data_IF_056161534723
#
_entry.id   IF_056161534723
#
_cell.length_a   1.000
_cell.length_b   1.000
_cell.length_c   1.000
_cell.angle_alpha   90.00
_cell.angle_beta   90.00
_cell.angle_gamma   90.00
#
_symmetry.space_group_name_H-M   'P 1'
#
loop_
_entity.id
_entity.type
_entity.pdbx_description
1 polymer ?
#
# COMPACT_ATOMS: atom_id res chain seq x y z
N UNK A 1 35.26 7.87 -4.27
CA UNK A 1 35.67 8.97 -3.69
C UNK A 1 34.39 9.17 -2.61
N UNK A 2 35.12 9.57 -1.59
CA UNK A 2 34.31 9.43 -0.48
C UNK A 2 34.41 10.97 0.66
N UNK A 3 33.69 11.69 1.28
CA UNK A 3 33.45 12.76 1.92
C UNK A 3 34.01 12.30 3.47
N UNK A 4 35.37 12.57 3.96
CA UNK A 4 35.65 13.01 5.07
C UNK A 4 35.55 13.72 5.98
N UNK A 5 35.00 14.11 7.10
CA UNK A 5 35.18 15.06 8.03
C UNK A 5 36.42 14.88 8.72
N UNK A 6 37.59 15.70 9.36
CA UNK A 6 38.65 15.51 10.36
C UNK A 6 38.10 16.43 11.33
N UNK A 7 38.26 15.99 12.44
CA UNK A 7 38.61 16.98 13.50
C UNK A 7 39.18 16.16 15.00
N UNK A 8 40.27 17.50 15.09
CA UNK A 8 41.67 16.88 15.63
C UNK A 8 42.26 18.55 16.15
N UNK A 9 42.89 18.83 17.39
CA UNK A 9 42.90 20.38 17.61
C UNK A 9 44.05 20.25 17.67
N UNK A 10 44.84 19.62 17.55
CA UNK A 10 46.60 19.30 16.94
C UNK A 10 46.49 19.48 14.76
N UNK A 11 46.97 21.16 14.89
CA UNK A 11 47.10 21.16 13.32
C UNK A 11 48.12 20.45 12.07
N UNK A 12 49.38 19.80 13.16
CA UNK A 12 50.19 18.88 12.16
C UNK A 12 48.93 17.84 12.08
N UNK A 13 48.24 16.66 13.26
CA UNK A 13 47.86 15.56 12.60
C UNK A 13 46.72 15.94 11.58
N UNK A 14 45.88 17.09 11.76
CA UNK A 14 45.11 17.64 10.61
C UNK A 14 45.88 17.74 9.14
N UNK A 15 46.80 18.33 9.20
CA UNK A 15 47.37 18.31 7.50
C UNK A 15 47.47 16.87 7.49
N UNK A 16 48.46 16.15 8.26
CA UNK A 16 49.05 14.78 7.68
C UNK A 16 47.68 14.03 7.43
N UNK A 17 46.76 13.67 8.16
CA UNK A 17 45.40 13.08 7.67
C UNK A 17 45.16 13.50 7.01
N UNK A 18 45.09 14.46 6.13
CA UNK A 18 44.36 15.49 4.90
C UNK A 18 44.99 15.07 3.81
N UNK A 19 46.31 15.40 4.10
CA UNK A 19 47.52 14.58 2.52
C UNK A 19 47.23 13.26 2.50
N UNK A 20 47.21 12.66 3.77
CA UNK A 20 46.82 10.83 3.67
C UNK A 20 45.45 10.59 2.89
N UNK A 21 44.46 11.32 3.23
CA UNK A 21 43.24 10.52 2.72
C UNK A 21 42.81 11.05 1.14
N UNK A 22 43.45 12.39 0.44
CA UNK A 22 43.34 13.07 -0.28
C UNK A 22 43.97 12.37 -0.92
N UNK A 23 45.51 11.55 -1.08
CA UNK A 23 46.23 11.09 -2.08
C UNK A 23 45.48 9.31 -2.00
N UNK A 24 44.68 9.20 -1.14
CA UNK A 24 44.09 8.03 -1.06
C UNK A 24 42.45 7.94 -2.26
N UNK A 25 42.52 9.56 -2.71
CA UNK A 25 41.28 9.60 -3.58
C UNK A 25 40.24 10.23 -2.81
N UNK A 26 40.30 10.50 -1.74
CA UNK A 26 38.95 11.17 -0.67
C UNK A 26 38.98 12.48 -1.23
N UNK A 27 37.69 13.44 -0.61
CA UNK A 27 37.25 14.42 -0.17
C UNK A 27 37.28 14.56 0.85
N UNK A 28 38.58 15.70 1.78
CA UNK A 28 38.60 15.96 2.87
C UNK A 28 38.23 17.35 3.48
N UNK A 29 37.52 17.50 4.34
CA UNK A 29 37.53 19.05 5.30
C UNK A 29 37.91 18.45 6.80
N UNK A 30 38.68 19.36 7.22
CA UNK A 30 39.12 19.41 8.28
C UNK A 30 38.37 20.34 9.72
N UNK A 31 38.61 20.44 10.47
CA UNK A 31 37.74 21.03 11.31
C UNK A 31 38.45 21.07 12.51
N UNK A 32 38.53 22.20 13.85
CA UNK A 32 39.44 22.22 14.69
C UNK A 32 37.82 22.72 16.09
N UNK A 33 38.57 21.62 17.21
CA UNK A 33 37.30 21.41 17.86
C UNK A 33 35.85 20.91 17.91
N UNK A 34 35.08 20.74 18.86
CA UNK A 34 34.07 20.43 18.39
C UNK A 34 32.81 21.49 18.01
N UNK A 35 33.08 22.69 18.33
CA UNK A 35 32.28 23.76 17.42
C UNK A 35 32.33 23.62 15.86
N UNK A 36 33.77 23.43 15.13
CA UNK A 36 33.90 23.45 13.82
C UNK A 36 33.71 22.55 13.56
N UNK A 37 33.90 20.97 14.01
CA UNK A 37 33.70 19.77 14.12
C UNK A 37 31.70 20.34 13.43
N UNK A 38 30.77 20.60 14.34
CA UNK A 38 29.34 20.88 14.53
C UNK A 38 28.55 21.60 13.16
N UNK A 39 29.26 22.51 12.86
CA UNK A 39 28.95 23.53 12.08
C UNK A 39 29.58 22.56 10.42
N UNK A 40 30.74 22.29 10.88
CA UNK A 40 30.46 21.20 8.99
C UNK A 40 29.61 19.99 8.73
N UNK A 41 29.03 19.54 9.86
CA UNK A 41 28.34 18.33 10.05
C UNK A 41 26.93 19.11 9.48
N UNK A 42 26.69 20.45 9.93
CA UNK A 42 25.46 21.05 9.22
C UNK A 42 25.00 21.23 8.21
N UNK A 43 26.72 21.92 7.51
CA UNK A 43 26.52 22.33 6.11
C UNK A 43 27.02 21.32 4.90
N UNK A 44 27.71 20.25 5.71
CA UNK A 44 27.71 18.97 4.16
C UNK A 44 27.24 17.78 4.86
N UNK A 45 27.46 17.05 3.76
CA UNK A 45 26.98 15.78 4.56
C UNK A 45 28.48 15.12 4.15
N UNK A 46 28.83 13.62 4.92
CA UNK A 46 30.02 13.02 5.06
C UNK A 46 29.71 11.91 5.43
N UNK A 47 30.58 11.09 4.77
CA UNK A 47 30.09 9.22 4.14
C UNK A 47 31.23 8.68 5.89
N UNK A 48 32.35 9.56 6.39
CA UNK A 48 33.12 9.02 7.46
C UNK A 48 33.66 10.44 8.35
N UNK A 49 33.57 10.61 9.75
CA UNK A 49 33.92 11.24 10.46
C UNK A 49 35.09 10.76 11.01
N UNK A 50 36.49 11.50 10.97
CA UNK A 50 37.39 10.68 12.07
C UNK A 50 37.50 11.65 13.22
N UNK A 51 37.76 11.80 14.08
CA UNK A 51 38.05 12.85 15.63
C UNK A 51 38.52 12.58 16.40
N UNK A 52 39.57 13.08 16.84
CA UNK A 52 40.08 13.09 18.40
C UNK A 52 39.50 12.73 19.56
N UNK A 53 39.90 12.09 20.25
CA UNK A 53 39.30 11.68 21.55
C UNK A 53 39.45 13.43 22.65
N UNK A 54 40.37 13.37 22.63
CA UNK A 54 40.75 15.36 23.34
C UNK A 54 40.76 16.64 22.05
N UNK A 55 39.66 17.29 22.59
CA UNK A 55 39.43 18.41 21.19
C UNK A 55 40.05 19.30 22.40
N UNK A 56 40.71 20.17 22.58
CA UNK A 56 41.43 20.78 23.88
C UNK A 56 40.72 20.56 25.48
N UNK A 57 39.79 21.42 25.57
CA UNK A 57 38.65 21.20 27.06
C UNK A 57 37.76 20.55 26.67
N UNK A 58 37.52 20.28 25.69
CA UNK A 58 36.50 19.10 25.23
C UNK A 58 36.42 17.83 24.53
N UNK A 59 35.59 16.82 24.63
CA UNK A 59 35.50 15.43 24.26
C UNK A 59 35.27 15.34 22.78
N UNK A 60 35.95 14.65 22.25
CA UNK A 60 35.73 14.06 20.85
C UNK A 60 33.98 13.09 20.73
N UNK A 61 34.04 12.60 21.79
CA UNK A 61 32.28 12.01 21.90
C UNK A 61 30.90 12.89 22.02
N UNK A 62 31.93 14.41 22.12
CA UNK A 62 30.40 15.18 21.72
C UNK A 62 30.48 15.20 20.27
N UNK A 63 31.83 15.59 19.55
CA UNK A 63 31.57 15.42 17.82
C UNK A 63 30.58 14.03 17.66
N UNK A 64 31.68 12.74 18.12
CA UNK A 64 30.65 11.08 17.87
C UNK A 64 28.95 11.51 17.87
N UNK A 65 28.30 12.52 18.72
CA UNK A 65 27.01 12.47 18.90
C UNK A 65 26.63 13.05 18.40
N UNK A 66 27.05 14.29 18.18
CA UNK A 66 26.42 15.34 17.15
C UNK A 66 26.49 14.72 15.24
N UNK A 67 27.37 13.94 15.15
CA UNK A 67 27.60 13.25 13.81
C UNK A 67 26.49 12.40 14.20
N UNK A 68 26.03 11.72 15.11
CA UNK A 68 25.29 10.18 14.92
C UNK A 68 23.93 11.29 14.87
N UNK A 69 23.65 12.35 15.51
CA UNK A 69 22.50 13.13 15.76
C UNK A 69 21.81 13.91 14.67
N UNK A 70 23.19 14.21 14.17
CA UNK A 70 22.86 15.58 12.46
C UNK A 70 22.71 14.12 11.06
N UNK A 71 23.38 13.24 11.16
CA UNK A 71 24.19 12.26 10.05
C UNK A 71 24.23 10.79 10.49
N UNK A 72 22.94 10.13 11.12
CA UNK A 72 22.95 8.75 11.57
C UNK A 72 23.54 7.70 10.99
N UNK A 73 23.87 8.03 9.61
CA UNK A 73 24.16 7.24 8.97
C UNK A 73 25.99 7.19 8.35
N UNK A 74 26.76 8.53 8.61
CA UNK A 74 27.61 8.96 8.86
C UNK A 74 28.61 7.91 9.91
N UNK A 75 29.84 7.00 9.49
CA UNK A 75 30.45 6.67 10.30
C UNK A 75 31.52 7.31 10.98
N UNK A 76 32.03 6.79 12.08
CA UNK A 76 32.65 7.31 13.05
C UNK A 76 33.69 6.52 13.55
N UNK A 77 35.43 7.36 13.26
CA UNK A 77 36.07 6.89 14.12
C UNK A 77 37.01 7.83 14.54
N UNK A 78 37.21 7.35 16.30
CA UNK A 78 37.87 7.74 17.11
C UNK A 78 39.51 7.68 17.12
N UNK A 79 40.11 8.50 17.37
CA UNK A 79 41.54 8.42 17.40
C UNK A 79 41.70 9.01 18.84
N UNK A 80 42.73 8.25 19.23
CA UNK A 80 43.49 8.91 20.47
C UNK A 80 44.44 8.14 21.32
N UNK A 81 45.57 9.14 22.09
CA UNK A 81 46.79 8.67 22.62
C UNK A 81 46.37 8.07 24.15
N UNK A 82 44.97 8.58 24.79
CA UNK A 82 44.88 7.76 25.92
C UNK A 82 43.37 7.13 25.88
N UNK A 83 43.36 6.05 25.28
CA UNK A 83 42.31 5.61 26.27
C UNK A 83 41.88 4.77 27.36
N UNK A 84 41.44 4.93 28.27
CA UNK A 84 40.58 3.89 28.70
C UNK A 84 39.96 2.70 28.10
N UNK A 85 39.68 1.35 28.67
CA UNK A 85 38.16 0.79 28.71
C UNK A 85 37.43 1.11 28.95
N UNK A 86 36.86 2.29 29.63
CA UNK A 86 35.59 3.19 30.04
C UNK A 86 35.40 4.02 28.38
N UNK A 87 36.53 4.51 28.17
CA UNK A 87 36.05 5.79 27.07
C UNK A 87 35.83 4.83 25.81
N UNK A 88 36.81 3.79 25.40
CA UNK A 88 36.38 2.63 24.32
C UNK A 88 34.87 2.15 24.50
N UNK A 89 34.81 1.65 25.33
CA UNK A 89 33.32 0.90 25.38
C UNK A 89 32.76 1.98 25.78
N UNK A 90 32.17 3.50 25.94
CA UNK A 90 31.71 4.86 25.97
C UNK A 90 31.32 4.83 24.33
N UNK A 91 32.56 5.45 23.62
CA UNK A 91 32.42 5.77 22.20
C UNK A 91 31.83 4.12 21.34
N UNK A 92 32.00 3.46 22.12
CA UNK A 92 31.00 1.97 21.02
C UNK A 92 29.83 2.28 21.22
N UNK A 93 29.17 2.17 22.69
CA UNK A 93 28.20 2.35 23.14
C UNK A 93 27.17 3.65 22.27
N UNK A 94 27.67 4.53 21.62
CA UNK A 94 27.01 5.89 21.02
C UNK A 94 27.54 5.41 19.69
N UNK A 95 27.60 4.56 19.56
CA UNK A 95 28.16 4.19 17.47
C UNK A 95 29.14 4.77 16.89
N UNK A 96 30.15 4.57 17.35
CA UNK A 96 31.64 4.97 16.86
C UNK A 96 31.60 3.55 16.20
N UNK A 97 32.46 3.41 15.09
CA UNK A 97 32.85 2.48 14.08
C UNK A 97 33.76 1.70 14.50
N UNK A 98 34.79 2.27 15.01
CA UNK A 98 36.20 1.93 15.56
C UNK A 98 37.08 3.00 16.11
N UNK A 99 38.05 2.52 17.11
CA UNK A 99 38.88 3.54 17.25
C UNK A 99 40.85 3.54 17.15
N UNK A 100 41.19 4.29 17.02
CA UNK A 100 42.42 4.18 16.98
C UNK A 100 43.43 4.52 18.12
N UNK A 101 44.68 3.99 18.20
CA UNK A 101 45.81 4.72 19.24
C UNK A 101 46.63 5.20 18.54
N UNK A 102 46.93 6.09 18.92
CA UNK A 102 48.09 7.31 19.08
C UNK A 102 49.53 6.63 19.71
N UNK A 103 51.01 6.47 18.80
CA UNK A 103 50.70 6.02 17.28
C UNK A 103 50.60 5.32 16.49
N UNK A 104 49.72 5.33 15.35
CA UNK A 104 49.13 4.53 14.70
C UNK A 104 50.08 4.54 12.99
N UNK A 105 50.19 3.34 12.37
CA UNK A 105 50.75 3.58 11.26
C UNK A 105 49.88 3.82 10.30
N UNK A 106 50.17 4.67 8.92
CA UNK A 106 49.52 4.93 8.01
C UNK A 106 48.53 3.52 7.63
N UNK A 107 48.93 2.65 7.39
CA UNK A 107 48.02 1.56 7.04
C UNK A 107 47.38 1.08 7.74
N UNK A 108 47.74 1.08 9.08
CA UNK A 108 46.46 0.85 10.25
C UNK A 108 45.19 1.28 10.19
N UNK A 109 45.20 2.65 9.90
CA UNK A 109 44.25 4.05 10.27
C UNK A 109 43.85 3.55 8.16
N UNK A 110 44.32 3.59 7.15
CA UNK A 110 43.49 3.09 5.59
C UNK A 110 42.73 1.74 6.11
N UNK A 111 43.27 0.53 6.66
CA UNK A 111 42.09 -0.69 6.80
C UNK A 111 40.95 -0.39 7.32
N UNK A 112 40.96 0.60 8.46
CA UNK A 112 39.57 0.67 9.53
C UNK A 112 39.30 1.86 8.20
N UNK A 113 39.42 3.01 8.14
CA UNK A 113 39.05 3.50 6.54
C UNK A 113 38.21 2.66 5.71
N UNK A 114 38.66 1.92 4.98
CA UNK A 114 38.48 1.17 4.19
C UNK A 114 36.99 0.28 4.33
N UNK A 115 37.35 -0.20 5.84
CA UNK A 115 36.21 -1.26 6.44
C UNK A 115 35.13 -0.05 6.71
N UNK A 116 35.07 0.99 7.37
CA UNK A 116 34.22 1.88 7.72
C UNK A 116 33.14 2.77 6.06
N UNK A 117 34.14 2.15 5.00
CA UNK A 117 33.77 3.15 4.13
C UNK A 117 32.63 1.87 3.44
N UNK A 118 33.37 1.28 3.45
CA UNK A 118 32.30 -0.40 2.75
C UNK A 118 31.29 -0.61 3.24
N UNK A 119 31.18 -0.66 4.94
CA UNK A 119 30.05 -0.73 5.62
C UNK A 119 28.99 0.56 4.78
N UNK A 120 29.27 1.91 4.87
CA UNK A 120 28.73 2.87 4.41
C UNK A 120 27.97 2.61 3.02
N UNK A 121 29.21 1.75 1.94
CA UNK A 121 28.92 1.91 0.86
C UNK A 121 27.60 0.98 0.73
N UNK A 122 27.92 -0.25 1.12
CA UNK A 122 26.70 -1.33 1.42
C UNK A 122 25.12 -0.99 1.98
N UNK A 123 25.27 -0.10 2.79
CA UNK A 123 23.93 0.75 3.37
C UNK A 123 23.36 1.33 2.51
N UNK A 124 23.81 2.04 1.69
CA UNK A 124 23.54 3.34 0.76
C UNK A 124 23.11 2.73 -0.98
N UNK A 125 23.91 1.39 -1.03
CA UNK A 125 23.13 0.43 -2.28
C UNK A 125 21.73 -0.30 -1.59
N UNK A 126 21.63 -1.03 -0.43
CA UNK A 126 20.56 -1.59 0.04
C UNK A 126 19.67 -0.68 -0.08
N UNK A 127 20.00 0.88 0.88
CA UNK A 127 18.96 1.59 0.08
C UNK A 127 18.09 2.14 -0.84
N UNK A 128 19.13 2.29 -2.07
CA UNK A 128 18.50 2.60 -2.91
C UNK A 128 18.11 1.29 -3.80
N UNK A 129 18.52 0.30 -3.38
CA UNK A 129 17.94 -1.11 -4.27
C UNK A 129 17.01 -1.43 -3.04
N UNK A 130 16.35 -1.14 -2.21
CA UNK A 130 14.73 -1.01 -1.61
C UNK A 130 13.89 0.37 -2.42
N UNK A 131 14.71 1.05 -2.66
CA UNK A 131 13.87 2.85 -3.29
C UNK A 131 13.58 2.25 -4.88
N UNK A 132 14.36 1.59 -5.13
CA UNK A 132 13.94 1.23 -6.73
C UNK A 132 13.08 -0.12 -6.76
N UNK A 133 13.02 -1.17 -5.84
CA UNK A 133 12.09 -1.67 -5.65
C UNK A 133 10.71 -1.20 -4.99
N UNK A 134 10.81 -0.45 -4.33
CA UNK A 134 9.35 0.62 -4.19
C UNK A 134 8.72 1.25 -5.13
N UNK A 135 9.56 1.83 -5.73
CA UNK A 135 9.08 2.46 -7.32
C UNK A 135 8.80 1.59 -8.14
N UNK A 136 9.25 0.52 -8.08
CA UNK A 136 8.46 -0.49 -9.13
C UNK A 136 7.42 -1.31 -8.57
N UNK A 137 7.33 -1.11 -7.78
CA UNK A 137 5.75 -1.61 -7.01
C UNK A 137 4.48 -0.56 -6.43
N UNK A 138 4.90 0.64 -6.65
CA UNK A 138 3.84 1.85 -6.72
C UNK A 138 3.75 2.68 -8.21
N UNK A 139 2.20 2.44 -8.63
CA UNK A 139 1.96 2.95 -9.82
C UNK A 139 0.90 3.76 -9.29
N UNK A 140 1.35 5.27 -9.43
CA UNK A 140 0.24 6.73 -9.12
C UNK A 140 -0.41 5.92 -7.27
N UNK A 141 0.59 5.46 -6.79
CA UNK A 141 -0.38 5.71 -5.53
C UNK A 141 -1.03 4.49 -5.11
N UNK A 142 -0.93 3.35 -6.40
CA UNK A 142 -0.99 1.64 -5.94
C UNK A 142 -0.36 1.12 -6.34
N UNK A 143 -0.07 0.20 -4.72
CA UNK A 143 0.99 -1.20 -4.31
C UNK A 143 0.14 -2.09 -4.61
N UNK A 144 1.11 -2.84 -5.61
CA UNK A 144 1.28 -4.14 -6.25
C UNK A 144 1.92 -4.59 -7.23
N UNK A 145 2.39 -5.86 -6.88
CA UNK A 145 3.49 -6.69 -7.43
C UNK A 145 3.08 -7.82 -8.06
N UNK A 146 1.90 -8.36 -7.73
CA UNK A 146 1.04 -9.04 -8.28
C UNK A 146 0.84 -9.33 -9.90
N UNK A 147 0.96 -10.68 -10.49
CA UNK A 147 0.47 -10.48 -12.03
C UNK A 147 -0.45 -9.63 -12.88
N UNK A 148 -1.56 -10.05 -11.90
CA UNK A 148 -2.83 -9.12 -12.09
C UNK A 148 -2.52 -7.51 -12.02
N UNK A 149 -1.95 -7.11 -10.87
CA UNK A 149 -1.53 -5.68 -10.68
C UNK A 149 -0.32 -5.04 -12.01
N UNK A 150 0.34 -5.85 -11.93
CA UNK A 150 1.13 -5.42 -13.64
C UNK A 150 0.80 -5.84 -14.67
N UNK A 151 -0.60 -6.56 -14.98
CA UNK A 151 -1.21 -6.20 -15.84
C UNK A 151 -2.25 -5.48 -16.13
N UNK A 152 -2.82 -4.93 -14.89
CA UNK A 152 -3.52 -3.69 -14.68
C UNK A 152 -2.70 -2.58 -15.06
N UNK A 153 -1.52 -2.11 -13.91
CA UNK A 153 -0.97 -0.96 -14.67
C UNK A 153 -0.41 -1.07 -16.56
N UNK A 154 -0.20 -1.91 -16.62
CA UNK A 154 0.53 -1.51 -18.38
C UNK A 154 -0.71 -1.36 -19.11
N UNK A 155 -1.94 -2.05 -18.64
CA UNK A 155 -3.63 -1.87 -19.63
C UNK A 155 -3.97 0.01 -18.98
N UNK A 156 -3.00 0.36 -17.93
CA UNK A 156 -4.04 1.67 -16.97
C UNK A 156 -3.05 2.79 -18.38
N UNK A 157 -1.80 2.27 -18.62
CA UNK A 157 -0.81 3.53 -19.35
C UNK A 157 -1.22 3.34 -20.42
N UNK A 158 -1.86 2.37 -21.07
CA UNK A 158 -2.12 2.24 -22.65
C UNK A 158 -3.10 2.91 -22.96
N UNK A 159 -4.06 2.91 -21.99
CA UNK A 159 -5.43 3.49 -22.34
C UNK A 159 -5.69 4.86 -21.66
N UNK A 160 -5.01 5.48 -20.72
CA UNK A 160 -4.68 6.52 -20.29
C UNK A 160 -4.77 7.94 -21.12
N UNK A 161 -3.78 7.49 -22.17
CA UNK A 161 -3.90 8.99 -22.86
C UNK A 161 -5.11 8.99 -24.44
N UNK A 162 -5.91 8.08 -24.35
CA UNK A 162 -6.84 8.26 -24.95
C UNK A 162 -8.25 8.47 -24.45
N UNK A 163 -9.38 9.02 -25.35
CA UNK A 163 -10.26 9.62 -25.10
C UNK A 163 -11.55 8.54 -24.53
N UNK A 164 -11.19 7.18 -24.57
CA UNK A 164 -11.80 6.18 -24.40
C UNK A 164 -12.81 5.88 -22.77
N UNK A 165 -13.91 5.56 -22.82
CA UNK A 165 -14.76 5.13 -21.90
C UNK A 165 -13.95 4.14 -21.23
N UNK A 166 -13.60 4.02 -19.96
CA UNK A 166 -13.08 2.87 -19.15
C UNK A 166 -14.36 2.83 -18.21
N UNK A 167 -14.87 1.59 -18.08
CA UNK A 167 -15.16 0.35 -17.16
C UNK A 167 -14.35 -0.12 -15.55
N UNK A 168 -14.78 -0.26 -14.80
CA UNK A 168 -13.64 -0.95 -13.48
C UNK A 168 -14.67 -1.58 -12.98
N UNK A 169 -14.04 -2.99 -12.92
CA UNK A 169 -14.97 -3.99 -12.54
C UNK A 169 -14.20 -4.35 -11.34
N UNK A 170 -15.11 -4.74 -10.25
CA UNK A 170 -14.60 -5.21 -8.73
C UNK A 170 -15.38 -5.23 -7.51
N UNK A 171 -14.82 -5.94 -6.69
CA UNK A 171 -15.32 -5.75 -5.34
C UNK A 171 -15.26 -4.61 -4.62
N UNK A 172 -16.18 -4.16 -3.68
CA UNK A 172 -16.10 -3.05 -2.74
C UNK A 172 -14.22 -3.32 -2.23
N UNK A 173 -13.57 -1.98 -1.65
CA UNK A 173 -12.77 -1.68 -1.47
C UNK A 173 -11.31 -2.46 -1.78
N UNK A 174 -11.32 -3.20 -3.53
CA UNK A 174 -9.92 -3.37 -4.13
C UNK A 174 -9.60 -2.42 -4.65
N UNK A 175 -9.79 -1.05 -4.29
CA UNK A 175 -9.21 0.37 -5.02
C UNK A 175 -9.32 0.86 -5.87
N UNK A 176 -10.44 0.91 -6.60
CA UNK A 176 -11.20 1.32 -8.12
C UNK A 176 -11.05 2.83 -8.46
N UNK A 177 -11.40 3.09 -7.67
CA UNK A 177 -11.22 4.92 -7.04
C UNK A 177 -9.60 5.23 -7.72
N UNK A 178 -8.72 4.42 -7.19
CA UNK A 178 -6.69 4.57 -7.33
C UNK A 178 -7.00 4.37 -8.90
N UNK A 179 -7.36 3.06 -9.22
CA UNK A 179 -7.13 2.80 -10.48
C UNK A 179 -7.89 3.96 -11.65
N UNK A 180 -9.30 4.67 -11.28
CA UNK A 180 -9.46 5.66 -12.11
C UNK A 180 -8.49 6.74 -11.70
N UNK A 181 -8.07 7.27 -10.66
CA UNK A 181 -7.22 8.56 -10.46
C UNK A 181 -6.14 8.33 -11.19
N UNK A 182 -5.38 7.01 -11.36
CA UNK A 182 -4.08 6.62 -12.23
C UNK A 182 -4.66 7.47 -13.82
N UNK A 183 -6.04 6.45 -14.20
CA UNK A 183 -5.89 6.62 -15.67
C UNK A 183 -6.15 7.94 -15.46
N UNK A 184 -6.71 9.26 -14.99
CA UNK A 184 -6.72 10.51 -14.94
C UNK A 184 -5.26 11.14 -15.10
N UNK A 185 -4.44 10.76 -14.08
CA UNK A 185 -3.05 11.39 -14.10
C UNK A 185 -2.06 10.95 -15.05
N UNK A 186 -1.97 10.07 -15.54
CA UNK A 186 -1.62 9.22 -16.98
C UNK A 186 -1.71 9.98 -18.28
N UNK A 187 -3.40 10.31 -18.17
CA UNK A 187 -3.95 11.10 -19.39
C UNK A 187 -3.63 12.56 -19.72
N UNK A 188 -3.75 13.25 -20.97
CA UNK A 188 -3.43 14.32 -21.59
C UNK A 188 -4.34 15.41 -20.82
N UNK A 189 -5.16 14.86 -19.81
CA UNK A 189 -6.08 15.78 -19.01
C UNK A 189 -5.67 15.57 -17.66
N UNK A 190 -4.36 15.59 -17.27
CA UNK A 190 -3.96 15.33 -16.09
C UNK A 190 -4.18 16.88 -15.07
N UNK A 191 -3.62 17.73 -15.67
CA UNK A 191 -3.74 19.10 -15.15
C UNK A 191 -5.13 19.91 -15.29
N UNK A 192 -5.95 18.58 -15.68
CA UNK A 192 -7.30 19.10 -15.54
C UNK A 192 -8.53 18.80 -14.09
N UNK A 193 -9.83 19.37 -14.46
CA UNK A 193 -10.10 18.80 -12.95
C UNK A 193 -10.62 16.88 -13.50
N UNK A 194 -10.85 16.36 -11.86
CA UNK A 194 -11.06 15.21 -11.78
C UNK A 194 -12.44 15.35 -10.79
N UNK A 195 -13.69 14.91 -11.28
CA UNK A 195 -14.43 15.08 -10.38
C UNK A 195 -14.86 13.75 -10.07
N UNK A 196 -15.66 13.33 -8.64
CA UNK A 196 -15.88 12.11 -8.41
C UNK A 196 -17.32 12.00 -7.64
N UNK A 197 -17.74 11.25 -8.07
CA UNK A 197 -19.18 11.02 -7.51
C UNK A 197 -19.19 9.68 -7.39
N UNK A 198 -19.78 9.49 -6.41
CA UNK A 198 -20.22 7.92 -5.72
C UNK A 198 -22.05 7.78 -5.83
N UNK A 199 -22.70 7.57 -7.09
CA UNK A 199 -23.95 6.95 -7.32
C UNK A 199 -24.35 6.66 -6.27
N UNK A 200 -24.28 5.65 -5.49
CA UNK A 200 -25.14 4.87 -4.12
C UNK A 200 -24.96 6.03 -3.08
N UNK A 201 -24.51 7.11 -3.21
CA UNK A 201 -24.32 7.52 -1.92
C UNK A 201 -25.22 9.13 -1.91
N UNK A 202 -25.71 9.41 -3.13
CA UNK A 202 -26.67 10.82 -3.52
C UNK A 202 -28.00 9.79 -3.22
N UNK A 203 -28.67 10.20 -2.79
CA UNK A 203 -30.61 10.19 -3.02
C UNK A 203 -30.90 9.97 -4.44
N UNK A 204 -31.75 8.81 -4.29
CA UNK A 204 -32.06 8.93 -5.86
C UNK A 204 -32.92 10.20 -6.26
N UNK A 205 -33.64 11.13 -5.41
CA UNK A 205 -34.60 12.46 -5.87
C UNK A 205 -33.10 13.59 -6.40
N UNK A 206 -32.31 13.56 -5.76
CA UNK A 206 -31.57 14.58 -6.07
C UNK A 206 -30.03 14.21 -7.32
N UNK A 207 -29.72 12.89 -7.18
CA UNK A 207 -28.69 12.32 -8.35
C UNK A 207 -29.01 12.81 -9.51
N UNK A 208 -29.85 13.19 -10.65
CA UNK A 208 -30.07 13.71 -11.46
C UNK A 208 -29.96 15.55 -11.43
N UNK A 209 -30.25 16.05 -10.29
CA UNK A 209 -29.62 17.87 -10.01
C UNK A 209 -28.28 17.63 -10.19
N UNK A 210 -27.98 17.09 -9.02
CA UNK A 210 -26.60 16.84 -8.51
C UNK A 210 -25.61 16.66 -10.09
N UNK A 211 -25.72 15.60 -11.58
CA UNK A 211 -25.35 15.26 -11.74
C UNK A 211 -25.11 16.58 -13.13
N UNK A 212 -26.55 16.78 -13.52
CA UNK A 212 -26.67 18.01 -14.61
C UNK A 212 -27.15 19.20 -14.36
N UNK A 213 -27.04 19.18 -12.95
CA UNK A 213 -27.41 20.87 -12.56
C UNK A 213 -29.44 21.01 -12.36
N UNK A 214 -29.57 22.36 -11.93
CA UNK A 214 -31.33 22.55 -12.60
C UNK A 214 -31.40 23.93 -12.63
N UNK A 215 -32.29 24.30 -12.92
CA UNK A 215 -33.23 25.52 -13.26
C UNK A 215 -33.64 26.08 -11.89
N UNK A 216 -34.08 27.40 -11.61
CA UNK A 216 -34.70 27.60 -10.52
C UNK A 216 -36.21 27.28 -10.60
N UNK A 217 -37.21 26.52 -9.26
CA UNK A 217 -38.48 26.35 -9.51
C UNK A 217 -38.32 25.10 -10.43
N UNK A 218 -37.30 24.02 -10.51
CA UNK A 218 -37.50 23.05 -11.46
C UNK A 218 -38.32 21.57 -10.63
N UNK A 219 -38.03 22.10 -9.06
CA UNK A 219 -38.52 20.84 -7.90
C UNK A 219 -39.11 21.94 -6.58
N UNK A 220 -39.61 21.35 -5.94
CA UNK A 220 -40.03 21.86 -4.59
C UNK A 220 -38.07 22.07 -3.83
N UNK A 221 -37.69 23.14 -3.45
CA UNK A 221 -36.33 23.70 -2.71
C UNK A 221 -35.65 24.11 -3.69
N UNK A 222 -35.66 24.24 -5.35
CA UNK A 222 -35.19 24.78 -6.20
C UNK A 222 -35.20 26.33 -5.95
N UNK A 223 -34.56 27.03 -5.24
CA UNK A 223 -34.72 28.03 -4.94
C UNK A 223 -34.02 28.98 -5.64
N UNK A 224 -32.80 28.22 -6.63
CA UNK A 224 -31.67 28.89 -7.22
C UNK A 224 -31.43 27.90 -8.06
N UNK A 225 -31.04 28.61 -9.33
CA UNK A 225 -30.61 27.70 -10.06
C UNK A 225 -28.94 26.67 -9.65
N UNK A 226 -28.61 26.02 -10.37
CA UNK A 226 -27.36 25.25 -10.01
C UNK A 226 -26.46 24.87 -11.45
N UNK A 227 -25.36 24.79 -11.09
CA UNK A 227 -24.47 23.48 -12.36
C UNK A 227 -24.62 22.39 -11.58
N UNK A 228 -24.44 21.47 -12.51
CA UNK A 228 -24.19 20.20 -12.40
C UNK A 228 -22.89 19.82 -12.23
N UNK A 229 -22.02 18.83 -11.99
CA UNK A 229 -21.02 18.02 -11.27
C UNK A 229 -20.41 17.61 -13.40
N UNK A 230 -21.53 17.37 -14.42
CA UNK A 230 -21.03 17.72 -15.56
C UNK A 230 -20.02 18.58 -16.09
N UNK A 231 -20.89 20.22 -15.46
CA UNK A 231 -20.00 21.20 -15.75
C UNK A 231 -18.92 21.37 -15.30
N UNK A 232 -18.89 21.16 -13.44
CA UNK A 232 -17.48 21.12 -12.83
C UNK A 232 -16.50 20.06 -13.96
N UNK A 233 -16.82 18.91 -14.19
CA UNK A 233 -15.74 18.38 -14.95
C UNK A 233 -15.32 18.77 -16.23
N UNK A 234 -16.03 19.69 -16.84
CA UNK A 234 -15.66 20.24 -18.45
C UNK A 234 -14.07 20.18 -18.26
N UNK A 235 -13.74 19.68 -20.05
CA UNK A 235 -12.18 20.10 -20.18
C UNK A 235 -11.82 18.69 -19.18
N UNK A 236 -12.07 17.65 -18.34
CA UNK A 236 -11.40 17.40 -17.27
C UNK A 236 -11.82 15.82 -17.87
N UNK A 237 -11.97 14.98 -16.13
CA UNK A 237 -12.60 13.85 -16.01
C UNK A 237 -13.53 13.39 -15.25
N UNK A 238 -14.78 12.87 -15.31
CA UNK A 238 -15.57 12.78 -14.34
C UNK A 238 -15.73 10.97 -14.12
N UNK A 239 -15.34 10.70 -12.87
CA UNK A 239 -15.45 9.63 -12.01
C UNK A 239 -16.74 9.14 -11.63
N UNK A 240 -17.37 8.00 -12.14
CA UNK A 240 -18.52 7.71 -11.75
C UNK A 240 -18.43 6.24 -10.80
N UNK A 241 -18.73 6.49 -9.73
CA UNK A 241 -18.15 5.15 -8.94
C UNK A 241 -19.50 4.80 -8.25
N UNK A 242 -19.83 3.29 -8.49
CA UNK A 242 -20.91 2.85 -8.31
C UNK A 242 -21.99 3.07 -8.96
N UNK A 243 -21.84 3.11 -10.35
CA UNK A 243 -22.56 3.24 -11.75
C UNK A 243 -23.64 2.26 -11.68
N UNK A 244 -24.22 1.33 -11.00
CA UNK A 244 -25.38 0.36 -10.86
C UNK A 244 -26.15 0.79 -10.36
N UNK A 245 -26.07 1.61 -9.28
CA UNK A 245 -26.91 2.60 -8.61
C UNK A 245 -27.96 3.38 -9.26
N UNK A 246 -27.51 3.87 -10.16
CA UNK A 246 -28.19 4.73 -10.59
C UNK A 246 -29.39 4.83 -11.48
N UNK A 247 -30.66 5.29 -11.12
CA UNK A 247 -31.74 5.25 -11.80
C UNK A 247 -31.99 5.57 -12.74
N UNK A 248 -33.04 4.60 -13.94
CA UNK A 248 -33.11 4.31 -14.97
C UNK A 248 -33.34 6.00 -15.91
N UNK A 249 -34.19 6.55 -15.37
CA UNK A 249 -34.06 7.71 -15.56
C UNK A 249 -33.15 8.91 -16.32
N UNK A 250 -31.62 8.91 -14.76
CA UNK A 250 -30.80 9.49 -14.81
C UNK A 250 -30.00 8.46 -15.98
N UNK A 251 -30.16 7.18 -16.55
CA UNK A 251 -29.29 6.38 -17.27
C UNK A 251 -29.65 6.97 -18.47
N UNK A 252 -30.59 7.09 -18.83
CA UNK A 252 -31.18 7.77 -20.36
C UNK A 252 -30.36 9.12 -20.26
N UNK A 253 -30.35 10.38 -19.24
CA UNK A 253 -29.31 11.23 -19.84
C UNK A 253 -28.07 11.19 -19.80
N UNK A 254 -27.33 10.18 -18.85
CA UNK A 254 -26.30 9.64 -18.96
C UNK A 254 -25.13 9.22 -20.33
N UNK A 255 -26.60 8.25 -20.74
CA UNK A 255 -26.24 8.25 -22.48
C UNK A 255 -26.01 9.34 -23.09
N UNK A 256 -27.15 10.22 -23.03
CA UNK A 256 -27.09 11.29 -24.48
C UNK A 256 -26.03 12.36 -23.87
N UNK A 257 -25.11 12.93 -22.66
CA UNK A 257 -24.08 13.11 -22.47
C UNK A 257 -22.44 12.18 -22.69
N UNK A 258 -22.94 11.58 -23.17
CA UNK A 258 -21.82 9.91 -23.60
C UNK A 258 -21.65 10.48 -25.22
N UNK A 259 -22.95 10.07 -25.74
CA UNK A 259 -23.49 9.95 -27.00
C UNK A 259 -23.40 11.64 -27.92
N UNK A 260 -23.89 12.40 -27.47
CA UNK A 260 -24.31 14.19 -28.37
C UNK A 260 -22.85 15.02 -27.19
N UNK A 261 -22.36 14.51 -26.50
CA UNK A 261 -21.92 15.65 -25.61
C UNK A 261 -22.28 16.56 -25.30
N UNK A 262 -23.52 16.96 -25.01
CA UNK A 262 -24.24 17.70 -24.68
C UNK A 262 -25.28 16.93 -23.17
N UNK A 263 -25.81 17.94 -22.33
CA UNK A 263 -26.17 18.15 -21.01
C UNK A 263 -27.48 19.16 -21.34
N UNK A 264 -28.26 18.69 -19.78
CA UNK A 264 -29.59 19.34 -19.70
C UNK A 264 -29.72 19.62 -18.26
N UNK A 265 -30.00 20.91 -17.74
CA UNK A 265 -30.30 20.96 -16.14
C UNK A 265 -31.68 20.26 -16.35
N UNK A 266 -32.09 20.42 -15.27
CA UNK A 266 -33.25 19.61 -14.82
C UNK A 266 -34.50 21.22 -14.93
N UNK A 267 -35.41 20.77 -15.67
CA UNK A 267 -36.48 21.86 -15.56
C UNK A 267 -35.77 22.96 -16.69
N UNK A 268 -34.63 22.61 -17.42
CA UNK A 268 -33.94 23.24 -18.13
C UNK A 268 -35.06 23.09 -19.51
N UNK A 269 -34.59 23.82 -21.10
CA UNK A 269 -34.83 23.23 -22.21
C UNK A 269 -34.06 23.51 -23.12
N UNK A 270 -32.70 24.73 -22.52
CA UNK A 270 -31.54 24.27 -23.59
C UNK A 270 -30.46 23.16 -23.29
N UNK A 271 -29.88 22.58 -24.12
CA UNK A 271 -29.06 21.55 -23.91
C UNK A 271 -27.27 22.08 -24.02
N UNK A 272 -26.18 21.96 -23.18
CA UNK A 272 -25.07 22.71 -23.05
C UNK A 272 -23.59 21.44 -23.35
N UNK A 273 -22.56 22.09 -24.17
CA UNK A 273 -22.06 20.94 -24.69
C UNK A 273 -21.33 21.04 -23.29
N UNK A 274 -20.52 19.97 -23.54
CA UNK A 274 -19.43 19.56 -22.54
C UNK A 274 -18.20 18.55 -22.96
N UNK A 275 -16.86 18.83 -22.68
CA UNK A 275 -15.94 17.85 -23.01
C UNK A 275 -15.88 17.01 -21.84
N UNK A 276 -16.14 15.91 -21.67
CA UNK A 276 -15.90 15.92 -20.24
C UNK A 276 -15.57 13.91 -20.29
N UNK A 277 -13.99 13.30 -20.39
CA UNK A 277 -13.78 12.10 -20.03
C UNK A 277 -14.70 11.18 -19.06
N UNK A 278 -15.42 10.64 -19.05
CA UNK A 278 -16.00 9.59 -17.94
C UNK A 278 -15.34 8.26 -17.96
N UNK A 279 -14.86 7.88 -16.58
CA UNK A 279 -14.48 6.67 -16.24
C UNK A 279 -15.49 6.15 -15.13
N UNK A 280 -16.12 5.17 -15.46
CA UNK A 280 -17.45 4.77 -14.55
C UNK A 280 -16.43 3.19 -13.64
N UNK A 281 -17.17 3.33 -12.51
CA UNK A 281 -16.85 1.57 -11.68
C UNK A 281 -18.11 1.31 -11.10
N UNK A 282 -17.92 -0.16 -10.97
CA UNK A 282 -19.20 -0.85 -10.04
C UNK A 282 -18.62 -2.61 -9.79
N UNK A 283 -19.47 -2.63 -8.35
CA UNK A 283 -19.14 -3.47 -7.89
C UNK A 283 -20.32 -4.72 -8.31
N UNK A 284 -21.51 -4.26 -8.92
CA UNK A 284 -22.18 -5.17 -9.48
C UNK A 284 -21.69 -5.76 -11.13
N UNK A 285 -22.76 -7.00 -11.32
CA UNK A 285 -22.46 -7.53 -12.39
C UNK A 285 -23.87 -6.67 -13.34
N UNK A 286 -22.92 -5.93 -13.72
CA UNK A 286 -23.87 -5.54 -14.98
C UNK A 286 -24.74 -5.84 -16.31
N UNK A 287 -24.11 -6.95 -16.52
CA UNK A 287 -25.10 -8.10 -17.52
C UNK A 287 -26.21 -8.74 -17.11
N UNK A 288 -25.97 -8.90 -15.68
CA UNK A 288 -27.07 -9.45 -14.64
C UNK A 288 -27.82 -8.14 -14.37
N UNK A 289 -28.08 -7.09 -14.06
CA UNK A 289 -28.91 -5.68 -13.88
C UNK A 289 -29.57 -5.29 -15.46
N UNK A 290 -28.68 -5.56 -16.53
CA UNK A 290 -29.43 -5.56 -18.10
C UNK A 290 -30.49 -6.57 -18.11
N UNK A 291 -30.03 -7.90 -17.67
CA UNK A 291 -31.20 -8.74 -17.78
C UNK A 291 -32.31 -8.71 -16.81
N UNK A 292 -32.01 -8.15 -15.65
CA UNK A 292 -33.23 -7.81 -14.90
C UNK A 292 -33.78 -6.39 -14.83
N UNK A 293 -33.78 -5.84 -16.40
CA UNK A 293 -34.11 -4.55 -16.61
C UNK A 293 -33.64 -3.09 -15.74
N UNK A 294 -32.84 -3.48 -14.75
CA UNK A 294 -32.28 -2.34 -13.76
C UNK A 294 -31.12 -1.50 -14.68
N UNK A 295 -30.45 -1.80 -15.89
CA UNK A 295 -29.46 -1.13 -16.14
C UNK A 295 -30.01 -1.44 -17.52
N UNK A 296 -30.35 0.03 -18.20
CA UNK A 296 -29.88 -0.07 -19.58
C UNK A 296 -28.96 -0.96 -20.58
N UNK A 297 -29.21 -1.60 -21.23
CA UNK A 297 -28.16 -2.35 -22.21
C UNK A 297 -27.42 -1.19 -23.38
N UNK A 298 -28.24 0.11 -23.75
CA UNK A 298 -27.15 0.29 -24.43
C UNK A 298 -26.16 1.63 -23.44
N UNK A 299 -26.74 1.80 -22.92
CA UNK A 299 -25.31 2.53 -21.73
C UNK A 299 -24.29 1.70 -21.33
N UNK A 300 -24.80 0.13 -21.07
CA UNK A 300 -23.81 -0.41 -21.29
C UNK A 300 -22.52 -0.76 -21.98
N UNK A 301 -23.29 -0.76 -23.12
CA UNK A 301 -22.16 -0.70 -24.38
C UNK A 301 -21.59 0.08 -24.77
N UNK A 302 -22.11 1.37 -24.40
CA UNK A 302 -21.01 2.59 -24.43
C UNK A 302 -20.41 2.73 -23.36
N UNK A 303 -20.72 2.66 -22.08
CA UNK A 303 -19.65 2.32 -20.80
C UNK A 303 -18.59 1.92 -20.89
N UNK A 304 -19.37 0.02 -21.20
CA UNK A 304 -18.24 -1.13 -21.13
C UNK A 304 -17.34 -1.10 -23.01
N UNK A 305 -16.24 0.33 -23.03
CA UNK A 305 -15.77 0.05 -24.32
C UNK A 305 -14.46 -0.59 -23.95
N UNK A 306 -13.95 -0.26 -22.77
CA UNK A 306 -12.46 -0.93 -21.93
C UNK A 306 -13.22 -1.54 -20.86
N UNK A 307 -13.24 -2.63 -20.32
CA UNK A 307 -13.50 -3.34 -19.05
C UNK A 307 -11.83 -3.48 -18.64
N UNK A 308 -11.94 -2.86 -17.44
CA UNK A 308 -10.97 -3.23 -16.62
C UNK A 308 -11.29 -3.90 -15.42
N UNK A 309 -10.75 -5.08 -15.28
CA UNK A 309 -11.33 -6.00 -13.90
C UNK A 309 -10.26 -5.86 -12.50
N UNK A 310 -10.51 -5.40 -11.78
CA UNK A 310 -9.93 -5.15 -10.11
C UNK A 310 -9.84 -6.68 -9.58
N UNK A 311 -8.70 -7.48 -9.10
CA UNK A 311 -8.80 -8.80 -9.21
C UNK A 311 -9.10 -8.73 -7.01
N UNK A 312 -9.86 -9.25 -6.38
CA UNK A 312 -9.81 -9.40 -5.19
C UNK A 312 -8.46 -9.63 -4.57
N UNK A 313 -8.30 -9.13 -3.03
CA UNK A 313 -6.89 -9.10 -2.27
C UNK A 313 -6.46 -10.66 -2.59
N UNK A 314 -7.45 -11.92 -1.86
CA UNK A 314 -7.80 -13.12 -2.01
C UNK A 314 -6.99 -13.95 -3.61
N UNK A 315 -7.01 -13.14 -4.53
CA UNK A 315 -6.48 -13.50 -5.76
C UNK A 315 -5.19 -13.11 -6.06
N UNK A 316 -4.38 -12.02 -5.20
CA UNK A 316 -3.71 -11.38 -5.38
C UNK A 316 -2.80 -11.39 -3.80
N UNK A 317 -2.60 -12.59 -3.12
CA UNK A 317 -2.04 -12.38 -1.95
C UNK A 317 -0.30 -12.06 -1.61
N UNK A 318 0.22 -12.20 -3.16
CA UNK A 318 1.38 -11.48 -3.12
C UNK A 318 1.65 -10.35 -3.17
N UNK A 319 0.74 -9.41 -2.88
CA UNK A 319 0.47 -7.88 -2.77
C UNK A 319 0.18 -8.05 -1.43
N UNK A 320 -0.23 -8.33 -0.72
CA UNK A 320 -0.62 -8.18 0.94
C UNK A 320 0.29 -7.35 1.73
N UNK A 321 1.50 -8.57 1.97
CA UNK A 321 2.78 -8.13 2.60
C UNK A 321 3.28 -6.42 2.42
N UNK A 322 3.32 -6.12 0.71
CA UNK A 322 3.80 -5.03 0.00
C UNK A 322 2.86 -3.61 0.37
N UNK A 323 1.26 -3.98 0.28
CA UNK A 323 0.39 -3.38 1.28
C UNK A 323 0.68 -3.34 2.66
N UNK A 324 0.75 -3.64 3.18
CA UNK A 324 0.84 -3.98 4.89
C UNK A 324 2.19 -3.05 5.16
N UNK A 325 3.27 -3.13 4.46
CA UNK A 325 4.44 -2.20 4.65
C UNK A 325 4.03 -0.80 4.53
N UNK A 326 3.22 -0.42 3.57
CA UNK A 326 2.75 0.43 3.06
C UNK A 326 1.95 1.51 3.99
N UNK A 327 1.00 0.90 4.30
CA UNK A 327 -0.01 1.21 5.62
C UNK A 327 0.84 1.54 6.85
N UNK A 328 1.67 0.24 7.34
CA UNK A 328 2.32 0.67 8.44
C UNK A 328 3.33 1.88 8.25
N UNK A 329 3.83 2.12 7.17
CA UNK A 329 4.93 3.37 6.97
C UNK A 329 4.03 4.66 7.61
N UNK A 330 2.75 4.39 6.88
CA UNK A 330 1.58 5.91 6.97
C UNK A 330 1.98 6.05 8.34
N UNK A 331 0.85 4.80 8.90
CA UNK A 331 0.16 4.73 10.05
C UNK A 331 1.18 5.22 11.52
N UNK A 332 2.49 4.38 11.19
CA UNK A 332 3.64 4.16 12.48
C UNK A 332 3.71 5.19 13.40
N UNK A 333 3.58 5.26 14.87
CA UNK A 333 3.18 6.22 15.51
C UNK A 333 5.01 6.14 15.98
N UNK A 334 5.50 4.99 15.92
CA UNK A 334 6.76 4.87 16.66
C UNK A 334 7.67 4.42 15.11
N UNK A 335 8.89 4.70 15.38
CA UNK A 335 10.36 4.06 14.37
C UNK A 335 10.28 2.63 14.69
N UNK A 336 10.30 1.79 13.69
CA UNK A 336 10.86 0.73 13.95
C UNK A 336 9.73 -0.34 14.04
N UNK A 337 8.68 -0.16 13.90
CA UNK A 337 7.45 -0.78 13.78
C UNK A 337 7.23 -2.07 13.34
N UNK A 338 6.94 -2.70 13.63
CA UNK A 338 6.97 -4.39 12.30
C UNK A 338 6.06 -5.32 13.22
N UNK A 339 5.23 -6.20 11.82
CA UNK A 339 4.83 -7.08 12.30
C UNK A 339 5.00 -8.70 12.93
N UNK A 340 5.24 -8.89 13.19
CA UNK A 340 5.41 -10.80 13.61
C UNK A 340 4.88 -11.32 12.61
N UNK A 341 6.15 -12.34 12.88
CA UNK A 341 5.82 -13.77 11.57
C UNK A 341 4.56 -14.14 11.89
N UNK A 342 3.82 -14.14 12.73
CA UNK A 342 2.45 -14.95 13.18
C UNK A 342 1.75 -13.82 13.28
N UNK A 343 2.21 -12.86 13.20
CA UNK A 343 0.80 -11.66 12.46
C UNK A 343 0.76 -11.27 11.10
N UNK A 344 1.76 -11.85 10.62
CA UNK A 344 1.97 -11.50 9.43
C UNK A 344 1.09 -12.88 8.00
N UNK A 345 1.68 -14.19 8.99
CA UNK A 345 0.45 -15.00 8.67
C UNK A 345 -0.93 -14.73 8.61
N UNK A 346 -1.40 -15.02 9.81
CA UNK A 346 -3.00 -14.42 10.15
C UNK A 346 -3.02 -13.75 8.61
N UNK A 347 -2.34 -12.60 8.53
CA UNK A 347 -2.96 -11.91 7.24
C UNK A 347 -3.06 -12.28 6.04
N UNK A 348 -2.05 -13.10 5.76
CA UNK A 348 -1.93 -14.09 4.25
C UNK A 348 -2.66 -15.12 4.49
N UNK A 349 -3.68 -15.74 5.60
CA UNK A 349 -4.20 -16.38 5.74
C UNK A 349 -5.23 -16.28 5.68
N UNK A 350 -6.12 -14.87 6.03
CA UNK A 350 -7.49 -14.57 5.81
C UNK A 350 -8.07 -14.14 4.71
N UNK A 351 -9.15 -13.95 4.00
CA UNK A 351 -9.55 -13.89 2.45
C UNK A 351 -9.69 -12.32 2.66
N UNK A 352 -9.49 -11.50 3.45
CA UNK A 352 -9.95 -10.14 3.63
C UNK A 352 -11.21 -10.03 2.04
N UNK A 353 -12.04 -10.16 3.07
CA UNK A 353 -13.59 -10.02 2.33
C UNK A 353 -13.78 -8.66 2.34
N UNK A 354 -13.62 -7.54 2.95
CA UNK A 354 -13.47 -6.35 2.17
C UNK A 354 -12.01 -5.82 1.59
N UNK A 355 -11.16 -6.29 0.90
CA UNK A 355 -9.94 -6.48 0.01
C UNK A 355 -8.95 -5.41 0.63
N UNK A 356 -8.50 -4.19 -0.03
CA UNK A 356 -7.82 -3.27 0.40
C UNK A 356 -7.79 -2.17 2.14
N UNK A 357 -9.43 -1.95 1.92
CA UNK A 357 -9.87 -0.86 3.01
C UNK A 357 -10.07 -1.51 3.95
N UNK A 358 -9.77 -3.30 4.02
CA UNK A 358 -10.62 -3.87 5.10
C UNK A 358 -8.83 -3.95 5.64
N UNK A 359 -7.91 -4.87 4.88
CA UNK A 359 -6.52 -4.39 4.92
C UNK A 359 -6.06 -2.90 5.91
N UNK A 360 -6.37 -2.43 5.84
CA UNK A 360 -5.82 -0.65 5.73
C UNK A 360 -6.40 -0.52 7.32
N UNK A 361 -7.54 -0.40 7.65
CA UNK A 361 -7.94 -0.66 8.71
C UNK A 361 -7.85 -1.42 10.03
N UNK A 362 -7.22 -2.47 9.67
CA UNK A 362 -7.06 -3.97 10.50
C UNK A 362 -5.21 -3.49 10.15
N UNK A 363 -4.41 -2.87 9.52
CA UNK A 363 -3.42 -2.03 9.94
C UNK A 363 -3.60 -0.99 11.08
N UNK A 364 -4.44 -0.33 10.88
CA UNK A 364 -4.23 1.47 11.37
C UNK A 364 -4.64 0.98 12.77
N UNK A 365 -5.64 -0.08 12.93
CA UNK A 365 -6.13 -0.57 14.48
C UNK A 365 -4.83 -1.72 15.36
N UNK A 366 -3.97 -1.88 14.55
CA UNK A 366 -2.89 -3.03 14.91
C UNK A 366 -1.92 -1.59 15.52
N UNK A 367 -1.72 -1.08 14.76
CA UNK A 367 -0.68 -0.14 15.21
C UNK A 367 -1.04 1.05 16.40
N UNK A 368 -2.81 1.20 16.25
CA UNK A 368 -3.32 2.03 17.46
C UNK A 368 -2.83 1.34 18.52
N UNK A 369 -2.91 -0.30 18.57
CA UNK A 369 -3.38 -0.80 19.81
C UNK A 369 -2.34 -1.74 19.99
N UNK A 370 -1.35 -1.17 19.49
CA UNK A 370 0.37 -2.27 20.14
C UNK A 370 0.83 -1.18 20.93
N UNK A 371 1.37 -2.17 21.88
CA UNK A 371 2.31 -1.70 23.21
C UNK A 371 3.71 -1.68 22.90
N UNK A 372 4.24 -1.95 21.77
CA UNK A 372 5.71 -2.01 21.41
C UNK A 372 5.61 -1.84 20.06
N UNK A 373 7.23 -2.16 20.14
CA UNK A 373 7.75 -2.26 18.77
C UNK A 373 7.26 -3.55 17.38
N UNK A 374 7.05 -4.40 18.65
CA UNK A 374 6.46 -5.63 17.44
C UNK A 374 4.90 -5.71 17.76
N UNK A 375 4.45 -6.16 16.42
CA UNK A 375 2.92 -6.39 16.39
C UNK A 375 2.70 -7.48 16.36
N UNK A 376 1.79 -7.96 17.20
CA UNK A 376 1.50 -9.47 17.43
C UNK A 376 0.00 -9.47 17.15
N UNK A 377 -0.22 -10.87 16.94
CA UNK A 377 -1.76 -11.42 16.19
C UNK A 377 -2.97 -10.88 17.44
N UNK A 378 -2.39 -10.76 19.36
CA UNK A 378 -3.57 -10.17 19.95
C UNK A 378 -4.46 -9.29 19.39
N UNK A 379 -3.77 -8.00 18.80
CA UNK A 379 -4.14 -7.18 18.46
C UNK A 379 -5.41 -7.55 17.67
N UNK A 380 -5.62 -8.24 16.42
CA UNK A 380 -6.27 -8.56 15.48
C UNK A 380 -7.58 -8.76 15.97
N UNK A 381 -9.09 -8.70 15.14
CA UNK A 381 -10.09 -8.92 15.77
C UNK A 381 -10.35 -10.53 15.45
N UNK A 382 -11.23 -11.31 16.52
CA UNK A 382 -11.58 -12.58 16.72
C UNK A 382 -11.57 -13.08 15.10
N UNK A 383 -12.16 -12.44 13.81
CA UNK A 383 -12.37 -13.04 12.94
C UNK A 383 -10.94 -13.69 12.39
N UNK A 384 -10.32 -12.13 12.02
CA UNK A 384 -9.14 -12.24 11.56
C UNK A 384 -8.14 -13.97 12.38
N UNK A 385 -8.20 -13.35 13.84
CA UNK A 385 -7.14 -14.33 14.73
C UNK A 385 -8.17 -16.30 14.43
N UNK A 386 -9.51 -16.20 14.30
CA UNK A 386 -9.87 -17.46 13.69
C UNK A 386 -9.87 -17.81 12.88
N UNK A 387 -9.01 -17.02 12.00
CA UNK A 387 -9.12 -17.48 10.16
C UNK A 387 -7.99 -18.74 9.97
N UNK A 388 -8.37 -19.93 9.41
CA UNK A 388 -7.79 -20.98 9.44
C UNK A 388 -6.92 -20.70 8.31
N UNK A 389 -6.00 -21.58 8.17
CA UNK A 389 -5.23 -21.28 7.23
C UNK A 389 -6.12 -22.12 5.86
N UNK A 390 -5.91 -21.83 5.00
CA UNK A 390 -6.39 -21.11 3.22
C UNK A 390 -5.81 -22.55 2.47
N UNK A 391 -7.04 -23.89 2.36
CA UNK A 391 -6.25 -24.64 1.80
C UNK A 391 -4.90 -24.59 0.49
N UNK A 392 -3.78 -25.02 0.56
CA UNK A 392 -3.16 -24.73 -0.36
C UNK A 392 -3.02 -25.80 -1.32
N UNK A 393 -3.30 -25.46 -2.32
CA UNK A 393 -3.62 -26.73 -3.51
C UNK A 393 -2.11 -26.94 -3.68
N UNK A 394 -1.07 -26.02 -3.40
CA UNK A 394 0.29 -26.16 -4.34
C UNK A 394 0.96 -27.33 -3.39
N UNK A 395 0.88 -27.59 -2.15
CA UNK A 395 0.98 -28.81 -1.28
C UNK A 395 1.11 -30.01 -2.31
N UNK A 396 -0.29 -30.14 -3.62
CA UNK A 396 -0.55 -31.44 -3.94
C UNK A 396 0.82 -31.72 -5.20
N UNK A 397 1.31 -30.42 -5.69
CA UNK A 397 1.65 -30.23 -6.80
C UNK A 397 3.00 -30.81 -6.45
N UNK A 398 3.85 -31.55 -5.62
CA UNK A 398 5.28 -31.67 -5.74
C UNK A 398 6.39 -30.67 -4.75
N UNK A 399 6.02 -29.81 -4.20
CA UNK A 399 7.15 -29.45 -3.00
C UNK A 399 7.70 -30.01 -1.81
N UNK A 400 8.74 -29.74 -1.04
CA UNK A 400 9.10 -30.22 0.07
C UNK A 400 7.72 -29.72 1.24
N UNK A 401 7.54 -30.72 1.98
CA UNK A 401 6.55 -30.52 2.92
C UNK A 401 7.14 -29.38 3.98
N UNK A 402 5.88 -28.29 4.25
CA UNK A 402 6.91 -27.24 5.04
C UNK A 402 6.85 -27.79 6.26
N UNK A 403 8.16 -27.03 7.35
CA UNK A 403 8.62 -27.19 8.43
C UNK A 403 7.10 -26.95 9.52
N UNK A 404 7.08 -27.74 10.06
CA UNK A 404 5.72 -27.52 11.48
C UNK A 404 4.80 -27.72 10.04
N UNK A 405 4.23 -28.63 9.28
CA UNK A 405 2.89 -28.64 8.43
C UNK A 405 2.25 -30.13 9.17
N UNK A 406 0.98 -29.38 10.01
CA UNK A 406 -0.16 -30.32 10.50
C UNK A 406 -1.21 -31.05 9.12
N UNK A 407 -1.42 -32.24 9.14
CA UNK A 407 -1.47 -32.66 8.20
C UNK A 407 -3.15 -32.87 8.47
N UNK A 408 -3.18 -32.99 9.62
CA UNK A 408 -4.78 -33.27 9.88
C UNK A 408 -5.77 -31.63 9.92
N UNK A 409 -4.82 -30.40 9.90
CA UNK A 409 -5.51 -29.08 10.04
C UNK A 409 -5.90 -29.12 8.59
N UNK A 410 -4.56 -29.43 7.76
CA UNK A 410 -4.36 -29.52 6.00
C UNK A 410 -5.45 -30.45 5.94
N UNK A 411 -5.97 -31.48 6.08
CA UNK A 411 -7.12 -32.17 5.91
C UNK A 411 -8.66 -31.56 6.50
N UNK A 412 -8.77 -30.94 7.50
CA UNK A 412 -9.96 -30.61 8.03
C UNK A 412 -10.39 -29.38 7.37
N UNK A 413 -9.19 -28.41 6.39
CA UNK A 413 -9.64 -27.44 5.40
C UNK A 413 -9.56 -28.18 4.17
N UNK A 414 -9.81 -28.94 3.70
CA UNK A 414 -9.85 -29.42 2.42
C UNK A 414 -11.03 -30.27 2.75
N UNK A 415 -11.66 -30.98 3.28
CA UNK A 415 -12.68 -31.52 3.80
C UNK A 415 -13.89 -30.67 3.21
N UNK A 416 -13.38 -29.08 4.42
CA UNK A 416 -14.27 -28.61 4.70
C UNK A 416 -14.72 -27.74 2.82
N UNK A 417 -13.92 -27.98 2.67
CA UNK A 417 -13.76 -26.51 1.37
C UNK A 417 -14.60 -27.62 0.23
N UNK A 418 -14.62 -28.96 0.08
CA UNK A 418 -15.57 -30.15 -0.36
C UNK A 418 -16.86 -29.72 -0.18
N UNK A 419 -17.15 -30.18 0.83
CA UNK A 419 -18.26 -29.89 1.52
C UNK A 419 -19.34 -28.78 1.05
N UNK A 420 -18.50 -27.30 1.11
CA UNK A 420 -18.69 -26.30 1.01
C UNK A 420 -18.83 -26.25 -1.16
N UNK A 421 -18.30 -26.91 -1.35
CA UNK A 421 -18.19 -26.54 -3.01
C UNK A 421 -19.43 -27.67 -3.71
N UNK A 422 -19.83 -28.62 -2.67
CA UNK A 422 -20.94 -29.71 -2.96
C UNK A 422 -22.24 -29.03 -3.02
N UNK A 423 -22.58 -27.85 -1.65
CA UNK A 423 -23.57 -27.74 -1.05
C UNK A 423 -23.85 -26.28 -1.91
N UNK A 424 -22.90 -25.68 -2.59
CA UNK A 424 -23.16 -24.54 -3.54
C UNK A 424 -23.48 -25.33 -4.93
N UNK A 425 -23.21 -26.51 -5.31
CA UNK A 425 -23.72 -26.90 -6.46
C UNK A 425 -25.27 -27.55 -6.64
N UNK A 426 -25.14 -27.94 -5.38
CA UNK A 426 -26.36 -28.84 -5.02
C UNK A 426 -27.35 -27.78 -4.62
N UNK A 427 -27.37 -25.95 -4.92
CA UNK A 427 -27.96 -25.35 -4.31
C UNK A 427 -28.64 -25.33 -2.88
N UNK A 428 -27.57 -25.94 -2.27
CA UNK A 428 -28.36 -26.45 -0.78
C UNK A 428 -28.43 -27.51 -0.43
N UNK A 429 -29.00 -28.48 -0.93
CA UNK A 429 -29.54 -30.15 -1.60
C UNK A 429 -28.44 -30.65 -1.05
N UNK A 430 -28.90 -31.21 0.33
CA UNK A 430 -27.58 -32.10 1.02
C UNK A 430 -27.53 -33.14 0.67
N UNK A 431 -28.79 -33.76 0.41
CA UNK A 431 -28.45 -35.15 -0.08
C UNK A 431 -28.19 -35.20 -1.70
N UNK A 432 -28.40 -34.23 -2.04
CA UNK A 432 -27.49 -34.05 -3.53
C UNK A 432 -26.21 -33.99 -3.69
N UNK A 433 -25.85 -32.82 -2.65
CA UNK A 433 -24.13 -32.40 -2.11
C UNK A 433 -23.59 -33.93 -1.51
N UNK A 434 -24.36 -34.67 -1.40
CA UNK A 434 -23.45 -36.07 -0.16
C UNK A 434 -23.29 -36.87 -1.20
N UNK A 435 -24.36 -37.04 -2.96
CA UNK A 435 -24.31 -37.61 -3.87
C UNK A 435 -23.34 -37.36 -4.86
N UNK A 436 -23.09 -36.00 -4.99
CA UNK A 436 -21.76 -35.19 -5.58
C UNK A 436 -20.62 -35.97 -4.98
N UNK A 437 -20.30 -36.03 -3.59
CA UNK A 437 -18.98 -36.77 -2.98
C UNK A 437 -18.79 -37.71 -2.50
N UNK A 438 -19.70 -38.68 -3.08
CA UNK A 438 -19.65 -39.78 -3.21
C UNK A 438 -20.06 -40.66 -1.38
N UNK A 439 -20.38 -40.00 -0.62
CA UNK A 439 -20.45 -40.06 0.43
C UNK A 439 -22.14 -40.43 0.78
N UNK A 440 -22.14 -41.26 2.52
CA UNK A 440 -23.61 -41.17 2.64
C UNK A 440 -24.00 -40.08 3.37
N UNK A 441 -25.47 -39.61 3.46
CA UNK A 441 -26.22 -38.35 3.62
C UNK A 441 -25.98 -38.20 5.12
N UNK A 442 -25.56 -39.77 5.92
CA UNK A 442 -25.49 -39.28 7.36
C UNK A 442 -23.79 -39.07 7.89
N UNK A 443 -23.16 -39.44 6.70
CA UNK A 443 -21.92 -39.15 6.91
C UNK A 443 -21.43 -37.62 6.44
N UNK A 444 -22.07 -37.32 5.88
CA UNK A 444 -22.52 -35.90 5.34
C UNK A 444 -22.87 -34.95 6.36
N UNK A 445 -23.48 -35.26 6.68
CA UNK A 445 -24.56 -34.21 8.29
C UNK A 445 -23.32 -34.42 8.98
N UNK A 446 -22.51 -35.83 10.09
CA UNK A 446 -21.64 -35.50 10.48
C UNK A 446 -20.56 -34.65 10.49
N UNK A 447 -20.16 -34.74 8.71
CA UNK A 447 -18.95 -33.72 8.78
C UNK A 447 -19.67 -32.20 8.83
N UNK A 448 -20.88 -31.31 8.37
CA UNK A 448 -21.53 -30.74 8.53
C UNK A 448 -21.23 -30.09 9.88
N UNK A 449 -22.01 -30.66 10.90
CA UNK A 449 -21.77 -30.31 12.01
C UNK A 449 -20.67 -30.77 12.47
N UNK A 450 -19.58 -31.67 12.78
CA UNK A 450 -18.45 -31.23 12.60
C UNK A 450 -17.29 -29.81 12.54
N UNK A 451 -17.59 -29.60 11.79
CA UNK A 451 -17.18 -27.97 10.93
C UNK A 451 -18.32 -27.13 11.43
N UNK A 452 -19.47 -27.12 12.19
CA UNK A 452 -20.20 -26.15 12.40
C UNK A 452 -21.08 -25.45 11.47
N UNK A 453 -21.17 -26.00 9.84
CA UNK A 453 -22.27 -25.24 8.89
C UNK A 453 -23.43 -25.55 8.88
N UNK A 454 -24.18 -25.96 10.05
CA UNK A 454 -25.41 -26.11 10.04
C UNK A 454 -26.06 -25.03 10.44
N UNK A 455 -25.29 -24.31 11.29
CA UNK A 455 -25.54 -23.34 12.33
C UNK A 455 -25.53 -21.54 11.31
N UNK A 456 -24.99 -21.39 10.62
CA UNK A 456 -24.81 -20.17 9.19
C UNK A 456 -25.83 -20.11 8.53
N UNK A 457 -26.70 -20.89 8.14
CA UNK A 457 -27.79 -20.70 7.03
C UNK A 457 -29.15 -21.01 8.04
N UNK A 458 -29.16 -21.69 9.02
CA UNK A 458 -30.58 -21.08 10.49
C UNK A 458 -30.68 -19.61 10.36
N UNK A 459 -29.57 -18.82 10.39
CA UNK A 459 -29.69 -17.73 11.04
C UNK A 459 -30.22 -16.47 9.77
N UNK A 460 -29.41 -16.94 8.63
CA UNK A 460 -29.85 -16.12 8.02
C UNK A 460 -31.27 -16.35 7.35
N UNK A 461 -32.02 -17.63 7.08
CA UNK A 461 -33.30 -17.56 6.95
C UNK A 461 -34.37 -17.43 7.57
N UNK A 462 -34.04 -17.32 8.99
CA UNK A 462 -34.30 -16.48 10.11
C UNK A 462 -34.82 -15.07 9.90
N UNK A 463 -34.10 -14.32 9.55
CA UNK A 463 -33.65 -12.74 9.04
C UNK A 463 -34.30 -12.31 8.13
N UNK A 464 -34.52 -13.58 6.88
CA UNK A 464 -35.73 -13.25 5.78
C UNK A 464 -36.72 -13.63 5.89
N UNK A 465 -37.21 -14.14 7.07
CA UNK A 465 -38.70 -14.20 7.08
C UNK A 465 -39.29 -13.69 8.37
N UNK A 466 -38.51 -12.62 9.12
CA UNK A 466 -39.30 -11.84 9.98
C UNK A 466 -38.84 -10.55 9.85
N UNK A 467 -39.57 -10.18 8.55
CA UNK A 467 -40.16 -8.52 8.18
C UNK A 467 -41.13 -8.77 7.23
#
# INVERSE_FOLDING_TARGET
>A
MARILIVDDERSMREMLQILLEKSGHEVRVAEGVEGGGRALSETEFDLVITDLRLGQRSGLEVLRLAKEAQPQAEVVMITAYATAETAVEAMKLGAFDYLFKPFKSDELLVVLERALEKRALIRENQSLRRRLKERQEFVGMVGKSRAMQELFALVEKIAPTKVTALILGESGVGKELVARAIHQKSLRADKPFVVVNCGAIPEGLIESELFGHEKGAFTGAAHAKRGLFDAANGGTLFLDEIGELPLSVQVKLLRALQERTIRSVGGVEDREVDVRIVAATNRDLEVEVREGRFREDLYYRLNVIGITVAPLRERREDILPLVEHFLERYAVRPGMRFSREAQRLLLDYDLPGNVRELENLVERAVTLADGEVITPDVFPPEVRRARPSFDESLLDSGPIPENFELQTWLDAFERRMLERALEQSKGVKVEAARLLGISFRSFRYRLAKFRMEEEKSEEADRATGS
#
